data_IF_064749600851
#
_entry.id   IF_064749600851
#
_cell.length_a   1.000
_cell.length_b   1.000
_cell.length_c   1.000
_cell.angle_alpha   90.00
_cell.angle_beta   90.00
_cell.angle_gamma   90.00
#
_symmetry.space_group_name_H-M   'P 1'
#
loop_
_entity.id
_entity.type
_entity.pdbx_description
1 polymer ?
#
# COMPACT_ATOMS: atom_id res chain seq x y z
N UNK A 1 1.91 -7.06 -0.80
CA UNK A 1 2.75 -8.34 -1.23
C UNK A 1 4.16 -7.82 -1.25
N UNK A 2 4.47 -7.09 0.14
CA UNK A 2 5.75 -6.53 0.14
C UNK A 2 6.32 -7.08 1.58
N UNK A 3 6.41 -8.72 1.98
CA UNK A 3 6.50 -9.07 3.03
C UNK A 3 8.39 -9.05 3.63
N UNK A 4 8.73 -7.75 3.08
CA UNK A 4 10.02 -7.61 3.25
C UNK A 4 10.54 -7.09 4.61
N UNK A 5 10.87 -8.23 5.06
CA UNK A 5 11.07 -7.89 6.39
C UNK A 5 12.48 -7.45 7.06
N UNK A 6 13.02 -7.00 8.09
CA UNK A 6 13.99 -6.50 8.56
C UNK A 6 15.35 -7.02 8.25
N UNK A 7 15.35 -8.45 8.50
CA UNK A 7 15.97 -9.62 8.05
C UNK A 7 16.58 -9.52 6.60
N UNK A 8 15.33 -9.13 5.32
CA UNK A 8 15.82 -9.19 3.95
C UNK A 8 16.47 -8.13 3.52
N UNK A 9 16.47 -6.96 4.44
CA UNK A 9 16.72 -5.73 4.39
C UNK A 9 18.47 -5.06 4.73
N UNK A 10 18.36 -6.23 5.30
CA UNK A 10 19.97 -6.38 5.87
C UNK A 10 20.57 -7.78 5.06
N UNK A 11 20.00 -8.33 4.58
CA UNK A 11 20.59 -9.49 3.34
C UNK A 11 20.75 -8.67 1.83
N UNK A 12 20.03 -7.67 1.81
CA UNK A 12 19.64 -6.69 -0.07
C UNK A 12 20.81 -5.83 0.50
N UNK A 13 21.64 -5.34 1.96
CA UNK A 13 22.12 -4.57 1.74
C UNK A 13 23.65 -5.25 1.84
N UNK A 14 23.60 -5.95 2.38
CA UNK A 14 24.80 -7.04 2.25
C UNK A 14 25.38 -7.28 1.14
N UNK A 15 24.37 -8.09 0.23
CA UNK A 15 24.81 -7.92 -0.98
C UNK A 15 25.33 -7.22 -2.11
N UNK A 16 24.66 -5.69 -1.68
CA UNK A 16 24.72 -4.86 -2.04
C UNK A 16 26.19 -4.05 -2.53
N UNK A 17 26.60 -4.10 -1.04
CA UNK A 17 27.73 -3.76 -0.16
C UNK A 17 29.30 -4.95 -0.78
N UNK A 18 28.60 -6.06 -1.27
CA UNK A 18 29.72 -7.47 -1.66
C UNK A 18 29.71 -6.98 -3.36
N UNK A 19 28.32 -7.07 -4.05
CA UNK A 19 28.44 -6.99 -5.48
C UNK A 19 29.00 -5.28 -6.04
N UNK A 20 28.49 -4.33 -5.59
CA UNK A 20 28.74 -2.73 -6.09
C UNK A 20 29.89 -2.37 -5.34
N UNK A 21 30.20 -3.02 -4.16
CA UNK A 21 31.22 -2.43 -3.33
C UNK A 21 31.06 -1.35 -2.43
N UNK A 22 31.11 -1.26 -1.01
CA UNK A 22 30.68 -0.39 0.03
C UNK A 22 31.17 1.02 -0.21
N UNK A 23 32.16 1.63 -1.03
CA UNK A 23 32.58 2.89 -1.67
C UNK A 23 31.51 3.61 -2.98
N UNK A 24 30.84 2.25 -3.45
CA UNK A 24 30.30 2.52 -4.63
C UNK A 24 28.56 2.56 -4.59
N UNK A 25 28.04 2.33 -3.33
CA UNK A 25 26.92 2.22 -3.21
C UNK A 25 25.91 3.21 -2.39
N UNK A 26 27.13 4.14 -1.45
CA UNK A 26 26.51 5.46 -1.32
C UNK A 26 26.12 6.33 -2.45
N UNK A 27 27.45 6.64 -3.34
CA UNK A 27 27.53 7.17 -4.39
C UNK A 27 26.43 6.83 -5.38
N UNK A 28 25.92 5.66 -5.77
CA UNK A 28 24.53 5.17 -6.70
C UNK A 28 23.16 5.86 -6.18
N UNK A 29 23.40 5.90 -4.35
CA UNK A 29 21.72 6.26 -3.60
C UNK A 29 21.93 7.67 -3.59
N UNK A 30 23.07 8.41 -3.79
CA UNK A 30 23.27 10.18 -3.97
C UNK A 30 22.67 10.13 -5.49
N UNK A 31 22.76 9.36 -6.34
CA UNK A 31 22.80 9.53 -7.80
C UNK A 31 21.18 9.45 -8.29
N UNK A 32 20.81 8.43 -7.39
CA UNK A 32 19.17 8.13 -7.91
C UNK A 32 18.36 9.01 -7.13
N UNK A 33 18.67 9.23 -5.53
CA UNK A 33 18.29 10.21 -4.83
C UNK A 33 18.12 11.75 -5.84
N UNK A 34 18.91 11.76 -6.42
CA UNK A 34 19.10 13.30 -6.92
C UNK A 34 18.34 13.49 -8.35
N UNK A 35 18.42 11.87 -9.04
CA UNK A 35 17.23 11.61 -10.39
C UNK A 35 15.71 12.04 -9.57
N UNK A 36 15.43 11.01 -8.36
CA UNK A 36 14.31 11.40 -8.18
C UNK A 36 13.69 13.00 -7.48
N UNK A 37 14.68 13.29 -6.89
CA UNK A 37 14.76 14.41 -6.68
C UNK A 37 14.43 15.66 -7.38
N UNK A 38 15.09 16.03 -8.87
CA UNK A 38 15.00 16.49 -9.55
C UNK A 38 13.35 16.22 -10.61
N UNK A 39 13.39 15.06 -10.65
CA UNK A 39 11.66 14.79 -11.38
C UNK A 39 10.97 15.10 -10.66
N UNK A 40 10.95 15.00 -8.62
CA UNK A 40 9.67 15.18 -7.87
C UNK A 40 9.61 16.81 -7.80
N UNK A 41 11.15 17.27 -8.08
CA UNK A 41 10.87 19.38 -8.28
C UNK A 41 9.96 19.67 -9.57
N UNK A 42 10.42 19.27 -11.05
CA UNK A 42 10.35 19.46 -11.87
C UNK A 42 8.49 18.84 -12.32
N UNK A 43 8.17 18.05 -11.16
CA UNK A 43 6.75 17.70 -11.05
C UNK A 43 5.94 18.50 -10.34
N UNK A 44 6.61 18.93 -9.23
CA UNK A 44 6.23 20.36 -8.69
C UNK A 44 5.89 21.74 -9.09
N UNK A 45 7.01 22.41 -10.20
CA UNK A 45 6.88 23.48 -10.20
C UNK A 45 6.14 23.12 -11.87
N UNK A 46 5.51 22.32 -12.55
CA UNK A 46 4.82 22.03 -13.68
C UNK A 46 3.19 22.24 -12.81
N UNK A 47 3.03 21.56 -11.95
CA UNK A 47 2.03 21.80 -11.03
C UNK A 47 1.50 22.94 -10.55
N UNK A 48 2.55 23.43 -10.26
CA UNK A 48 2.76 25.01 -9.15
C UNK A 48 1.97 26.00 -10.69
N UNK A 49 2.65 25.80 -11.87
CA UNK A 49 2.69 26.45 -12.75
C UNK A 49 1.32 26.73 -14.09
N UNK A 50 0.80 25.19 -13.87
CA UNK A 50 -0.72 24.48 -13.70
C UNK A 50 -1.79 25.26 -13.16
N UNK A 51 -1.82 24.74 -11.59
CA UNK A 51 -2.16 25.58 -11.26
C UNK A 51 -2.62 27.05 -10.84
N UNK A 52 -1.19 27.65 -11.22
CA UNK A 52 -1.37 28.95 -11.01
C UNK A 52 -1.96 29.84 -12.61
N UNK A 53 -2.32 29.07 -13.29
CA UNK A 53 -2.39 29.61 -15.07
C UNK A 53 -3.42 28.70 -15.52
N UNK A 54 -3.65 27.83 -15.28
CA UNK A 54 -5.13 27.23 -15.98
C UNK A 54 -5.52 25.65 -15.51
N UNK A 55 -6.36 25.08 -14.60
CA UNK A 55 -7.34 23.70 -14.74
C UNK A 55 -6.60 22.89 -14.42
N UNK A 56 -6.43 22.88 -12.83
CA UNK A 56 -6.73 21.61 -11.94
C UNK A 56 -7.59 20.59 -12.20
N UNK A 57 -9.29 21.01 -12.97
CA UNK A 57 -9.67 20.06 -13.40
C UNK A 57 -9.89 19.30 -14.59
N UNK A 58 -8.99 20.00 -15.68
CA UNK A 58 -8.93 19.04 -16.90
C UNK A 58 -7.94 17.70 -16.59
N UNK A 59 -6.82 17.98 -15.72
CA UNK A 59 -5.74 16.98 -15.55
C UNK A 59 -6.60 16.14 -14.54
N UNK A 60 -7.04 16.77 -13.86
CA UNK A 60 -7.96 15.32 -12.66
C UNK A 60 -8.92 14.42 -13.26
N UNK A 61 -9.89 15.25 -14.30
CA UNK A 61 -10.97 14.55 -15.49
C UNK A 61 -9.75 13.25 -16.10
N UNK A 62 -8.78 14.00 -16.74
CA UNK A 62 -8.06 12.58 -17.55
C UNK A 62 -7.02 11.94 -16.55
N UNK A 63 -6.81 11.90 -15.34
CA UNK A 63 -6.15 10.80 -14.64
C UNK A 63 -7.49 10.25 -14.16
N UNK A 64 -8.65 10.53 -13.88
CA UNK A 64 -9.70 9.83 -13.46
C UNK A 64 -10.31 9.56 -14.61
N UNK A 65 -10.44 9.61 -15.89
CA UNK A 65 -10.60 8.94 -17.19
C UNK A 65 -9.86 7.79 -17.81
N UNK A 66 -8.43 7.81 -17.12
CA UNK A 66 -7.20 6.94 -17.57
C UNK A 66 -7.31 6.09 -16.49
N UNK A 67 -7.82 6.48 -15.03
CA UNK A 67 -8.16 5.29 -14.45
C UNK A 67 -9.40 4.57 -14.71
N UNK A 68 -10.45 5.10 -14.79
CA UNK A 68 -12.11 4.64 -15.31
C UNK A 68 -11.46 3.76 -17.03
N UNK A 69 -10.81 4.31 -17.52
CA UNK A 69 -10.13 3.44 -19.05
C UNK A 69 -9.63 2.06 -18.23
N UNK A 70 -8.48 2.24 -17.29
CA UNK A 70 -7.74 1.08 -16.98
C UNK A 70 -9.00 0.28 -16.35
N UNK A 71 -10.01 0.88 -15.39
CA UNK A 71 -11.14 -0.33 -14.73
C UNK A 71 -11.69 -0.79 -15.53
N UNK A 72 -12.22 -0.35 -17.12
CA UNK A 72 -13.06 -0.90 -17.63
C UNK A 72 -12.09 -1.68 -18.52
N UNK A 73 -10.87 -2.03 -18.14
CA UNK A 73 -10.28 -3.54 -19.33
C UNK A 73 -9.91 -4.23 -18.61
N UNK A 74 -10.22 -4.04 -16.91
CA UNK A 74 -9.96 -5.51 -15.74
C UNK A 74 -11.03 -6.63 -16.49
N UNK A 75 -10.12 -7.57 -16.22
CA UNK A 75 -10.55 -8.78 -16.16
C UNK A 75 -11.63 -8.91 -15.27
N UNK A 76 -12.79 -9.87 -15.25
CA UNK A 76 -13.60 -9.80 -14.11
C UNK A 76 -13.31 -10.05 -12.66
N UNK A 77 -12.15 -10.96 -12.65
CA UNK A 77 -11.53 -11.24 -11.49
C UNK A 77 -10.95 -9.76 -10.88
N UNK A 78 -10.66 -8.93 -11.19
CA UNK A 78 -9.30 -7.93 -10.99
C UNK A 78 -10.82 -7.27 -10.64
N UNK A 79 -11.96 -6.50 -11.28
CA UNK A 79 -12.95 -5.66 -11.12
C UNK A 79 -13.94 -6.38 -9.49
N UNK A 80 -13.71 -8.07 -9.40
CA UNK A 80 -14.48 -8.44 -8.12
C UNK A 80 -13.32 -7.68 -6.87
N UNK A 81 -11.84 -7.83 -7.24
CA UNK A 81 -10.74 -7.79 -6.29
C UNK A 81 -10.63 -6.06 -6.08
N UNK A 82 -10.82 -5.05 -6.80
CA UNK A 82 -11.46 -3.89 -6.46
C UNK A 82 -12.48 -3.21 -5.72
N UNK A 83 -13.80 -4.22 -6.39
CA UNK A 83 -14.93 -3.64 -4.99
C UNK A 83 -14.67 -4.55 -4.14
N UNK A 84 -13.70 -5.63 -3.52
CA UNK A 84 -13.52 -5.88 -2.40
C UNK A 84 -12.37 -4.82 -1.67
N UNK A 85 -11.70 -4.15 -2.31
CA UNK A 85 -10.80 -3.36 -1.82
C UNK A 85 -11.65 -1.77 -1.71
N UNK A 86 -12.71 -1.63 -2.57
CA UNK A 86 -13.29 -0.44 -2.13
C UNK A 86 -13.92 -0.56 -0.66
N UNK A 87 -14.83 -1.69 -0.76
CA UNK A 87 -15.41 -2.37 0.66
C UNK A 87 -14.67 -1.87 1.63
N UNK A 88 -13.42 -2.79 1.95
CA UNK A 88 -12.87 -2.62 2.56
C UNK A 88 -12.02 -0.98 3.23
N UNK A 89 -11.82 -0.61 2.19
CA UNK A 89 -11.34 1.36 2.04
C UNK A 89 -12.30 1.67 2.87
N UNK A 90 -14.05 1.52 2.38
CA UNK A 90 -14.63 2.04 2.95
C UNK A 90 -15.11 1.78 4.48
N UNK A 91 -15.03 0.73 4.86
CA UNK A 91 -15.41 -0.04 6.27
C UNK A 91 -13.71 0.51 6.89
N UNK A 92 -13.14 0.87 6.64
CA UNK A 92 -11.21 1.14 7.40
C UNK A 92 -11.50 2.90 7.77
N UNK A 93 -12.61 3.51 6.57
CA UNK A 93 -12.98 4.93 7.16
C UNK A 93 -13.73 4.94 7.81
N UNK A 94 -14.49 4.15 8.52
CA UNK A 94 -15.66 4.46 9.28
C UNK A 94 -14.79 3.65 10.43
N UNK A 95 -14.03 4.70 11.11
CA UNK A 95 -13.67 4.87 12.53
C UNK A 95 -15.34 4.92 13.80
N UNK A 96 -15.21 4.10 14.40
CA UNK A 96 -16.19 4.08 15.23
C UNK A 96 -17.38 3.44 14.63
N UNK A 97 -18.08 2.41 14.86
CA UNK A 97 -18.90 1.84 15.86
C UNK A 97 -18.85 0.70 16.43
N UNK A 98 -18.63 0.91 17.67
CA UNK A 98 -18.78 0.12 18.54
C UNK A 98 -19.58 -0.97 19.41
N UNK A 99 -19.91 -2.23 18.84
CA UNK A 99 -20.76 -2.90 19.43
C UNK A 99 -19.97 -3.59 20.43
N UNK A 100 -19.73 -3.28 21.79
CA UNK A 100 -19.58 -3.78 23.36
C UNK A 100 -21.31 -3.99 23.48
N UNK A 101 -21.82 -5.08 23.19
CA UNK A 101 -22.12 -5.44 25.03
C UNK A 101 -22.82 -6.92 24.95
N UNK A 102 -22.14 -7.78 25.32
CA UNK A 102 -22.20 -9.48 26.10
C UNK A 102 -23.81 -9.04 26.51
N UNK A 103 -24.56 -10.37 27.22
CA UNK A 103 -24.14 -11.59 27.82
C UNK A 103 -24.61 -12.61 27.45
N UNK A 104 -24.26 -14.12 27.07
CA UNK A 104 -24.36 -15.16 27.41
C UNK A 104 -23.87 -16.09 28.40
N UNK A 105 -24.29 -16.23 29.50
CA UNK A 105 -23.62 -17.21 30.94
C UNK A 105 -24.39 -18.33 30.56
N UNK A 106 -23.85 -19.55 30.85
CA UNK A 106 -24.05 -20.61 31.17
C UNK A 106 -24.47 -21.58 29.96
N UNK A 107 -23.62 -22.36 29.54
CA UNK A 107 -24.14 -24.02 29.31
C UNK A 107 -22.72 -24.16 29.56
N UNK A 108 -22.62 -25.08 30.74
CA UNK A 108 -22.23 -26.55 30.75
C UNK A 108 -21.27 -27.32 30.51
N UNK A 109 -19.92 -26.98 31.15
CA UNK A 109 -18.91 -27.67 30.89
C UNK A 109 -19.50 -28.53 32.38
N UNK A 110 -19.51 -30.01 31.95
CA UNK A 110 -19.42 -31.36 33.01
C UNK A 110 -18.79 -32.12 32.44
N UNK A 111 -17.99 -33.38 33.45
CA UNK A 111 -16.81 -33.67 32.70
C UNK A 111 -16.67 -35.14 32.80
N UNK A 112 -15.88 -35.94 31.86
CA UNK A 112 -15.39 -37.26 32.31
C UNK A 112 -13.88 -37.64 31.69
N UNK A 113 -12.73 -37.97 32.56
CA UNK A 113 -12.39 -39.02 33.35
C UNK A 113 -11.83 -39.96 31.99
N UNK A 114 -10.57 -39.75 31.89
CA UNK A 114 -9.78 -40.93 32.75
C UNK A 114 -9.74 -42.10 32.43
N UNK A 115 -9.20 -42.85 31.70
CA UNK A 115 -8.82 -44.33 32.32
C UNK A 115 -9.17 -45.84 30.72
N UNK A 116 -7.50 -45.77 30.70
CA UNK A 116 -7.78 -47.63 29.89
C UNK A 116 -8.02 -47.55 28.56
N UNK A 117 -7.92 -48.51 27.90
CA UNK A 117 -6.73 -49.42 27.68
C UNK A 117 -5.85 -49.43 26.18
#
# INVERSE_FOLDING_TARGET
MFDIGFWELILIAVVGLVVLGPERLPVAIRNVSRWIGAARRMAGSVRDELEQELKIQELQDNLKKAEQMGMKNLSPELQQSVDELKKAAEDVQRPYSPKSDSPDAASASSPTKDKTE
#
